data_IF_031575024564
#
_entry.id   IF_031575024564
#
_cell.length_a   1.000
_cell.length_b   1.000
_cell.length_c   1.000
_cell.angle_alpha   90.00
_cell.angle_beta   90.00
_cell.angle_gamma   90.00
#
_symmetry.space_group_name_H-M   'P 1'
#
loop_
_entity.id
_entity.type
_entity.pdbx_description
1 polymer ?
#
# COMPACT_ATOMS: atom_id res chain seq x y z
N UNK A 1 7.71 11.41 63.90
CA UNK A 1 7.75 10.68 64.08
C UNK A 1 8.65 10.41 62.58
N UNK A 2 10.02 9.34 63.31
CA UNK A 2 11.21 8.90 62.78
C UNK A 2 10.40 7.84 62.09
N UNK A 3 10.50 7.41 61.23
CA UNK A 3 11.00 5.79 60.68
C UNK A 3 12.26 5.83 60.12
N UNK A 4 12.76 4.86 60.70
CA UNK A 4 14.12 4.34 60.75
C UNK A 4 13.70 3.32 59.25
N UNK A 5 14.18 3.63 57.82
CA UNK A 5 14.68 3.02 57.05
C UNK A 5 15.76 1.80 57.47
N UNK A 6 15.16 0.90 57.68
CA UNK A 6 16.33 -0.69 58.02
C UNK A 6 16.12 -1.30 56.19
N UNK A 7 17.41 -0.66 55.68
CA UNK A 7 17.81 -1.27 54.13
C UNK A 7 18.28 -2.83 54.50
N UNK A 8 17.87 -3.48 53.87
CA UNK A 8 17.52 -5.65 53.78
C UNK A 8 19.00 -5.60 53.10
N UNK A 9 19.57 -6.56 54.05
CA UNK A 9 21.17 -6.71 54.28
C UNK A 9 21.47 -7.50 52.72
N UNK A 10 20.34 -8.33 52.09
CA UNK A 10 20.13 -8.34 50.64
C UNK A 10 20.30 -7.66 49.72
N UNK A 11 20.12 -6.61 49.78
CA UNK A 11 19.77 -5.39 48.49
C UNK A 11 21.47 -4.90 48.54
N UNK A 12 22.36 -4.55 50.26
CA UNK A 12 23.47 -4.24 49.82
C UNK A 12 24.18 -5.28 49.43
N UNK A 13 24.37 -6.63 49.32
CA UNK A 13 25.15 -7.88 49.09
C UNK A 13 24.50 -8.17 47.89
N UNK A 14 23.86 -7.61 47.08
CA UNK A 14 23.46 -7.66 45.55
C UNK A 14 24.37 -6.07 44.60
N UNK A 15 24.30 -5.00 45.75
CA UNK A 15 24.93 -4.01 44.98
C UNK A 15 26.40 -3.62 44.88
N UNK A 16 26.97 -4.61 46.08
CA UNK A 16 28.50 -5.37 46.15
C UNK A 16 29.07 -6.21 45.01
N UNK A 17 28.32 -7.00 45.06
CA UNK A 17 28.35 -7.94 43.39
C UNK A 17 28.35 -7.29 42.30
N UNK A 18 27.65 -6.63 41.90
CA UNK A 18 27.34 -5.47 41.03
C UNK A 18 28.57 -4.39 40.90
N UNK A 19 29.44 -3.92 41.72
CA UNK A 19 30.39 -3.39 41.40
C UNK A 19 31.41 -4.11 41.58
N UNK A 20 32.00 -5.60 42.26
CA UNK A 20 32.85 -6.17 42.12
C UNK A 20 32.84 -6.67 40.46
N UNK A 21 31.83 -7.18 39.82
CA UNK A 21 31.39 -7.92 38.29
C UNK A 21 32.06 -6.31 37.71
N UNK A 22 31.51 -5.30 37.72
CA UNK A 22 32.26 -3.81 37.56
C UNK A 22 33.33 -3.64 37.02
N UNK A 23 34.53 -3.90 38.39
CA UNK A 23 35.48 -4.08 38.74
C UNK A 23 36.40 -4.83 38.10
N UNK A 24 35.87 -6.02 37.94
CA UNK A 24 36.64 -6.93 37.05
C UNK A 24 36.61 -6.37 35.32
N UNK A 25 35.58 -5.94 35.06
CA UNK A 25 36.13 -6.23 33.73
C UNK A 25 36.54 -4.82 33.57
N UNK A 26 37.38 -4.45 34.40
CA UNK A 26 38.00 -2.81 33.92
C UNK A 26 39.57 -3.11 34.28
N UNK A 27 39.93 -4.51 34.72
CA UNK A 27 41.40 -4.42 35.25
C UNK A 27 41.93 -5.96 34.59
N UNK A 28 41.91 -6.20 32.90
CA UNK A 28 42.48 -7.16 32.71
C UNK A 28 43.39 -6.14 31.67
N UNK A 29 44.48 -6.32 31.83
CA UNK A 29 45.65 -5.75 31.38
C UNK A 29 46.37 -7.22 30.61
N UNK A 30 45.62 -7.81 29.32
CA UNK A 30 46.10 -8.80 28.74
C UNK A 30 47.13 -8.26 27.81
N UNK A 31 48.14 -9.33 27.32
CA UNK A 31 49.21 -8.97 26.31
C UNK A 31 48.47 -8.27 24.82
N UNK A 32 49.40 -7.03 24.53
CA UNK A 32 49.04 -6.00 23.60
C UNK A 32 49.02 -7.40 22.11
N UNK A 33 48.17 -7.78 21.65
CA UNK A 33 48.15 -8.63 20.36
C UNK A 33 47.79 -7.70 19.34
N UNK A 34 48.77 -6.93 18.77
CA UNK A 34 49.59 -6.42 17.41
C UNK A 34 48.97 -6.91 16.55
N UNK A 35 47.70 -7.65 15.85
CA UNK A 35 47.39 -8.13 14.52
C UNK A 35 47.47 -6.83 14.16
N UNK A 36 48.09 -6.86 12.53
CA UNK A 36 47.82 -6.40 11.16
C UNK A 36 46.20 -6.85 10.91
N UNK A 37 45.16 -5.83 11.23
CA UNK A 37 43.89 -5.35 11.05
C UNK A 37 45.07 -4.21 9.30
N UNK A 38 45.10 -5.00 8.64
CA UNK A 38 44.97 -4.40 6.84
C UNK A 38 43.08 -3.94 7.07
N UNK A 39 42.88 -2.71 7.63
CA UNK A 39 41.84 -2.32 7.12
C UNK A 39 41.49 -2.66 5.71
N UNK A 40 40.54 -3.49 5.15
CA UNK A 40 40.55 -3.62 3.87
C UNK A 40 39.19 -2.22 4.15
N UNK A 41 39.22 -1.30 3.37
CA UNK A 41 38.48 -0.24 3.24
C UNK A 41 36.99 -0.82 2.65
N UNK A 42 36.13 -1.68 2.98
CA UNK A 42 34.99 -2.09 2.51
C UNK A 42 34.48 -0.81 1.33
N UNK A 43 35.12 -0.71 0.15
CA UNK A 43 34.84 0.21 -1.11
C UNK A 43 33.31 -0.08 -1.19
N UNK A 44 32.42 0.62 -0.55
CA UNK A 44 31.19 1.11 -0.11
C UNK A 44 30.69 1.26 -1.64
N UNK A 45 30.65 0.25 -2.45
CA UNK A 45 30.09 0.37 -4.21
C UNK A 45 29.19 1.25 -3.44
N UNK A 46 29.06 2.91 -4.38
CA UNK A 46 27.62 3.59 -4.35
C UNK A 46 27.26 2.75 -5.33
N UNK A 47 26.37 1.80 -5.33
CA UNK A 47 25.42 1.19 -6.88
C UNK A 47 24.77 2.60 -6.86
N UNK A 48 24.74 3.44 -7.94
CA UNK A 48 23.91 4.50 -8.54
C UNK A 48 22.76 4.05 -8.73
N UNK A 49 22.18 4.90 -7.71
CA UNK A 49 20.80 5.16 -6.76
C UNK A 49 19.85 4.92 -8.22
N UNK A 50 18.47 4.47 -8.57
CA UNK A 50 17.49 4.86 -9.28
C UNK A 50 16.93 5.69 -9.09
N UNK A 51 16.31 6.69 -10.28
CA UNK A 51 16.17 7.61 -10.05
C UNK A 51 14.59 8.00 -10.87
N UNK A 52 13.94 8.31 -9.79
CA UNK A 52 11.86 8.01 -9.61
C UNK A 52 11.31 9.44 -10.02
N UNK A 53 10.61 9.22 -10.80
CA UNK A 53 9.68 10.52 -10.98
C UNK A 53 8.16 10.34 -10.11
N UNK A 54 7.80 11.95 -9.49
CA UNK A 54 6.36 11.59 -9.16
C UNK A 54 5.63 12.73 -9.64
N UNK A 55 4.80 12.06 -11.11
CA UNK A 55 3.81 13.02 -11.42
C UNK A 55 2.70 13.05 -10.50
N UNK A 56 2.13 14.44 -10.05
CA UNK A 56 1.46 14.86 -9.26
C UNK A 56 1.43 14.56 -7.51
N UNK A 57 2.81 15.09 -7.68
CA UNK A 57 3.18 14.89 -6.04
C UNK A 57 2.95 16.08 -4.86
N UNK A 58 1.57 16.13 -4.57
CA UNK A 58 0.82 17.51 -4.65
C UNK A 58 -0.41 17.09 -3.83
N UNK A 59 -0.26 15.80 -4.13
CA UNK A 59 -1.53 14.91 -3.93
C UNK A 59 -1.57 14.07 -2.81
N UNK A 60 -2.21 13.15 -1.98
CA UNK A 60 -2.06 12.18 -0.85
C UNK A 60 -1.18 11.33 -1.08
N UNK A 61 -1.30 10.79 -2.38
CA UNK A 61 -0.78 9.55 -3.12
C UNK A 61 0.95 9.71 -3.29
N UNK A 62 0.99 11.26 -3.65
CA UNK A 62 2.39 11.69 -4.24
C UNK A 62 3.16 11.94 -2.89
N UNK A 63 2.59 12.34 -1.98
CA UNK A 63 3.00 13.10 -0.64
C UNK A 63 3.56 11.28 -0.26
N UNK A 64 2.64 10.81 0.22
CA UNK A 64 2.88 9.34 0.67
C UNK A 64 3.84 8.25 -0.44
N UNK A 65 3.94 8.33 -1.10
CA UNK A 65 5.24 7.96 -1.94
C UNK A 65 6.55 8.79 -1.81
N UNK A 66 6.38 9.87 -1.55
CA UNK A 66 7.55 10.48 -1.12
C UNK A 66 8.10 10.34 0.30
N UNK A 67 7.28 10.30 0.87
CA UNK A 67 7.32 9.48 2.74
C UNK A 67 8.60 7.92 2.78
N UNK A 68 7.75 7.46 1.43
CA UNK A 68 8.14 5.89 1.51
C UNK A 68 9.23 5.87 0.42
N UNK A 69 9.42 6.22 -0.36
CA UNK A 69 10.68 6.33 -1.28
C UNK A 69 11.83 7.23 -0.60
N UNK A 70 11.54 8.25 0.11
CA UNK A 70 12.38 8.82 1.14
C UNK A 70 13.85 8.11 2.20
N UNK A 71 12.99 6.71 2.71
CA UNK A 71 13.51 5.44 3.20
C UNK A 71 14.34 4.34 2.73
N UNK A 72 13.65 4.59 0.76
CA UNK A 72 14.24 3.48 0.05
C UNK A 72 15.54 3.69 -0.01
N UNK A 73 16.47 2.67 0.10
CA UNK A 73 18.19 2.37 -0.02
C UNK A 73 18.75 2.27 -1.04
N UNK A 74 17.83 1.87 -2.08
CA UNK A 74 18.63 1.96 -3.53
C UNK A 74 17.29 2.99 -4.76
N UNK A 75 16.96 4.00 -4.38
CA UNK A 75 16.33 5.22 -4.70
C UNK A 75 16.40 6.54 -4.50
N UNK A 76 16.21 7.63 -5.46
CA UNK A 76 16.43 9.04 -5.75
C UNK A 76 15.01 9.61 -6.33
N UNK A 77 14.55 10.43 -5.43
CA UNK A 77 13.40 10.86 -6.15
C UNK A 77 14.46 12.39 -7.00
N UNK A 78 14.39 11.84 -8.24
CA UNK A 78 14.30 13.04 -9.02
C UNK A 78 13.74 14.44 -9.76
N UNK A 79 12.94 13.50 -10.17
CA UNK A 79 11.54 14.68 -10.49
C UNK A 79 10.06 14.74 -9.72
N UNK A 80 9.55 16.10 -9.29
CA UNK A 80 8.45 16.04 -8.71
C UNK A 80 7.61 16.81 -9.91
N UNK A 81 6.41 16.58 -9.58
CA UNK A 81 5.42 17.27 -11.04
C UNK A 81 4.25 17.92 -9.75
N UNK A 82 3.53 18.71 -10.21
CA UNK A 82 2.51 19.65 -9.54
C UNK A 82 1.92 20.74 -10.32
N UNK A 83 0.49 20.41 -10.51
CA UNK A 83 0.01 21.99 -11.78
C UNK A 83 -0.34 23.34 -10.59
N UNK A 84 -1.08 23.34 -9.54
CA UNK A 84 -1.17 24.15 -9.18
C UNK A 84 0.19 24.81 -7.97
N UNK A 85 0.89 23.94 -7.50
CA UNK A 85 1.99 23.96 -6.55
C UNK A 85 3.23 23.69 -7.66
N UNK A 86 3.66 24.30 -8.71
CA UNK A 86 4.63 24.30 -9.32
C UNK A 86 5.50 25.74 -9.20
N UNK A 87 6.97 25.34 -9.21
CA UNK A 87 7.55 26.55 -8.30
C UNK A 87 8.23 26.62 -7.12
N UNK A 88 7.15 25.85 -6.41
CA UNK A 88 7.29 25.62 -4.90
C UNK A 88 8.14 24.33 -4.71
N UNK A 89 8.70 24.75 -3.48
CA UNK A 89 9.82 23.63 -2.61
C UNK A 89 8.66 22.75 -2.25
N UNK A 90 8.71 21.43 -2.18
CA UNK A 90 8.31 20.27 -1.57
C UNK A 90 7.86 20.89 -0.29
N UNK A 91 8.34 20.66 0.35
CA UNK A 91 8.38 21.25 2.00
C UNK A 91 7.53 22.45 2.38
N UNK A 92 7.29 23.49 1.50
CA UNK A 92 6.14 24.56 1.49
C UNK A 92 5.23 23.81 1.43
N UNK A 93 4.73 23.04 0.64
CA UNK A 93 3.29 22.33 0.57
C UNK A 93 3.04 21.65 1.54
N UNK A 94 4.20 20.50 1.98
CA UNK A 94 4.12 19.68 3.26
C UNK A 94 5.24 19.86 3.91
N UNK A 95 5.16 20.86 5.38
CA UNK A 95 5.88 20.93 5.86
C UNK A 95 6.81 19.66 6.99
N UNK A 96 6.00 18.97 7.02
CA UNK A 96 6.90 17.78 7.87
C UNK A 96 8.14 16.60 6.93
N UNK A 97 8.42 17.12 5.60
CA UNK A 97 9.28 17.12 4.80
C UNK A 97 10.29 18.39 5.04
N UNK A 98 10.27 18.78 6.05
CA UNK A 98 11.61 19.88 5.96
C UNK A 98 12.87 19.61 6.30
N UNK A 99 12.97 18.45 6.80
CA UNK A 99 13.74 17.45 6.85
C UNK A 99 14.80 17.34 5.99
N UNK A 100 14.10 16.97 4.83
CA UNK A 100 14.52 16.12 3.70
C UNK A 100 14.90 16.84 2.53
N UNK A 101 16.38 17.13 3.14
CA UNK A 101 17.38 17.88 1.86
C UNK A 101 17.43 17.18 0.28
N UNK A 102 17.17 18.58 -0.66
CA UNK A 102 17.62 17.34 -1.75
C UNK A 102 15.91 17.53 -2.46
N UNK A 103 15.40 17.46 -2.48
CA UNK A 103 14.24 17.33 -2.39
C UNK A 103 14.13 17.96 -4.45
N UNK A 104 13.83 17.44 -5.41
CA UNK A 104 13.23 18.28 -6.33
C UNK A 104 12.32 19.36 -6.13
N UNK A 105 12.18 20.53 -6.72
CA UNK A 105 11.14 21.80 -7.00
C UNK A 105 10.24 20.76 -7.66
N UNK A 106 9.15 21.51 -7.19
CA UNK A 106 7.94 20.76 -7.96
C UNK A 106 7.74 21.93 -9.54
N UNK A 107 7.71 21.17 -10.38
CA UNK A 107 7.57 21.69 -11.81
C UNK A 107 6.10 21.41 -12.57
N UNK A 108 5.61 21.99 -13.70
CA UNK A 108 5.05 21.47 -14.46
C UNK A 108 5.06 20.46 -15.21
N UNK A 109 4.14 19.33 -15.40
CA UNK A 109 4.33 18.17 -16.65
C UNK A 109 4.76 18.90 -17.92
N UNK A 110 4.06 19.69 -18.37
CA UNK A 110 4.10 20.80 -19.58
C UNK A 110 5.51 21.11 -19.63
N UNK A 111 6.30 21.41 -18.92
CA UNK A 111 7.69 21.52 -19.28
C UNK A 111 8.89 21.02 -19.18
N UNK A 112 8.47 19.92 -18.98
CA UNK A 112 9.12 18.12 -19.51
C UNK A 112 9.43 17.72 -20.48
N UNK A 113 10.16 17.45 -21.62
CA UNK A 113 10.51 17.34 -22.88
C UNK A 113 10.86 16.25 -22.86
N UNK A 114 10.64 15.32 -23.86
CA UNK A 114 11.42 13.65 -23.67
C UNK A 114 12.91 13.64 -23.15
N UNK A 115 13.54 14.82 -23.29
CA UNK A 115 15.03 14.51 -23.26
C UNK A 115 15.10 15.12 -21.19
N UNK A 116 14.28 15.25 -20.68
CA UNK A 116 14.31 15.87 -19.49
C UNK A 116 14.28 14.35 -18.88
N UNK A 117 13.07 13.35 -19.37
CA UNK A 117 13.40 12.21 -18.49
C UNK A 117 14.32 11.24 -18.92
N UNK A 118 15.41 11.55 -19.14
CA UNK A 118 16.75 10.84 -19.72
C UNK A 118 17.59 10.10 -18.78
N UNK A 119 17.36 10.91 -17.20
CA UNK A 119 18.13 9.97 -15.91
C UNK A 119 17.33 9.85 -15.45
N UNK A 120 15.59 9.52 -15.64
CA UNK A 120 14.67 8.75 -14.91
C UNK A 120 14.86 7.40 -15.53
N UNK A 121 14.63 5.80 -14.50
CA UNK A 121 14.17 5.39 -14.81
C UNK A 121 12.71 4.81 -14.84
N UNK A 122 12.17 5.17 -13.60
CA UNK A 122 10.50 4.97 -13.32
C UNK A 122 9.90 6.27 -12.66
N UNK A 123 8.62 6.28 -13.35
CA UNK A 123 7.39 7.27 -12.94
C UNK A 123 6.84 6.53 -11.83
N UNK A 124 6.34 7.26 -11.02
CA UNK A 124 4.80 7.10 -10.20
C UNK A 124 3.87 8.27 -11.13
N UNK A 125 2.62 7.92 -11.99
CA UNK A 125 1.87 8.57 -12.25
C UNK A 125 0.83 8.79 -10.78
N UNK A 126 0.80 9.93 -10.23
CA UNK A 126 -0.14 9.94 -8.73
C UNK A 126 -1.26 11.47 -9.60
N UNK A 127 -1.87 11.31 -10.61
CA UNK A 127 -2.56 12.51 -11.52
C UNK A 127 -4.07 12.16 -11.17
N UNK A 128 -4.80 12.93 -11.47
CA UNK A 128 -6.41 12.85 -11.83
C UNK A 128 -6.50 11.86 -12.66
N UNK A 129 -7.95 10.84 -12.65
CA UNK A 129 -8.68 9.91 -13.62
C UNK A 129 -8.71 10.88 -14.57
N UNK A 130 -8.60 10.20 -15.91
CA UNK A 130 -9.00 10.72 -17.66
C UNK A 130 -7.87 11.95 -17.73
N UNK A 131 -6.52 11.57 -16.76
CA UNK A 131 -5.27 12.65 -17.65
C UNK A 131 -4.37 11.79 -17.61
N UNK A 132 -4.05 10.61 -17.10
CA UNK A 132 -2.68 9.61 -17.32
C UNK A 132 -2.54 8.94 -18.47
N UNK A 133 -3.59 9.15 -19.65
CA UNK A 133 -3.71 8.28 -20.48
C UNK A 133 -2.51 8.42 -21.75
N UNK A 134 -2.96 10.32 -21.81
CA UNK A 134 -2.20 11.08 -22.82
C UNK A 134 -0.51 11.00 -22.14
N UNK A 135 -0.30 11.44 -21.30
CA UNK A 135 1.00 11.88 -20.51
C UNK A 135 1.76 10.15 -20.76
N UNK A 136 0.85 9.43 -20.38
CA UNK A 136 1.72 8.02 -20.29
C UNK A 136 2.33 7.65 -22.03
N UNK A 137 1.20 7.80 -22.90
CA UNK A 137 1.74 7.29 -24.36
C UNK A 137 2.64 8.28 -24.59
N UNK A 138 2.88 9.49 -24.46
CA UNK A 138 3.78 10.36 -24.27
C UNK A 138 5.62 9.87 -23.64
N UNK A 139 5.37 9.33 -22.31
CA UNK A 139 6.64 8.78 -22.20
C UNK A 139 7.63 8.02 -23.12
N UNK A 140 9.20 8.56 -22.93
CA UNK A 140 10.04 7.44 -23.42
C UNK A 140 9.58 6.35 -23.40
N UNK A 141 9.21 5.14 -24.05
CA UNK A 141 9.35 3.69 -24.18
C UNK A 141 10.07 2.84 -22.98
N UNK A 142 11.39 3.07 -23.08
CA UNK A 142 12.35 2.65 -21.95
C UNK A 142 12.19 2.99 -20.15
N UNK A 143 11.17 3.94 -20.17
CA UNK A 143 10.52 4.70 -19.01
C UNK A 143 9.59 3.11 -18.12
N UNK A 144 9.99 2.86 -17.13
CA UNK A 144 8.67 1.83 -16.06
C UNK A 144 7.57 2.80 -15.49
N UNK A 145 6.51 2.60 -15.81
CA UNK A 145 5.52 3.49 -14.65
C UNK A 145 4.66 2.28 -14.34
N UNK A 146 4.14 3.19 -12.84
CA UNK A 146 2.93 2.39 -12.02
C UNK A 146 2.36 3.43 -11.60
N UNK A 147 1.26 3.28 -13.09
CA UNK A 147 -0.35 4.34 -12.67
C UNK A 147 -1.20 4.06 -11.31
N UNK A 148 -0.75 5.00 -10.78
CA UNK A 148 -2.07 5.25 -9.29
C UNK A 148 -3.76 5.51 -9.76
N UNK A 149 -3.63 6.12 -10.91
CA UNK A 149 -5.07 6.52 -11.49
C UNK A 149 -5.58 5.74 -12.08
N UNK A 150 -6.91 5.72 -12.60
CA UNK A 150 -7.72 4.40 -12.49
C UNK A 150 -7.72 4.24 -14.18
N UNK A 151 -7.00 4.89 -14.95
CA UNK A 151 -6.99 4.99 -16.21
C UNK A 151 -6.71 3.73 -17.11
N UNK A 152 -5.93 2.83 -16.78
CA UNK A 152 -5.22 1.41 -17.20
C UNK A 152 -5.71 0.70 -16.10
N UNK A 153 -6.57 0.76 -15.13
CA UNK A 153 -6.97 -0.39 -14.30
C UNK A 153 -8.09 -1.75 -15.00
N UNK A 154 -9.15 -1.06 -15.81
CA UNK A 154 -9.82 -1.49 -16.47
C UNK A 154 -9.64 -2.60 -18.27
N UNK A 155 -9.56 -3.57 -18.25
CA UNK A 155 -8.90 -4.05 -19.48
C UNK A 155 -9.93 -3.97 -20.90
N UNK A 156 -11.37 -3.94 -20.56
CA UNK A 156 -11.92 -3.40 -21.67
C UNK A 156 -12.15 -1.74 -21.26
N UNK A 157 -12.33 -0.96 -22.47
CA UNK A 157 -12.62 -0.05 -22.77
C UNK A 157 -13.96 0.83 -22.80
N UNK A 158 -14.80 -0.02 -23.14
CA UNK A 158 -16.23 0.37 -23.40
C UNK A 158 -16.58 0.05 -21.70
N UNK A 159 -16.07 -0.89 -21.13
CA UNK A 159 -16.58 -0.83 -19.23
C UNK A 159 -16.06 0.80 -18.62
N UNK A 160 -14.80 0.97 -19.23
CA UNK A 160 -14.23 2.39 -18.80
C UNK A 160 -14.73 3.59 -19.02
N UNK A 161 -15.23 3.40 -20.49
CA UNK A 161 -16.25 4.44 -20.70
C UNK A 161 -17.43 4.32 -20.48
N UNK A 162 -18.21 3.81 -19.63
CA UNK A 162 -19.55 3.56 -19.36
C UNK A 162 -19.38 3.51 -17.26
N UNK A 163 -18.23 3.73 -17.03
CA UNK A 163 -17.84 3.91 -15.80
C UNK A 163 -17.35 5.36 -15.65
N UNK A 164 -16.60 6.05 -16.23
CA UNK A 164 -15.40 7.13 -16.00
C UNK A 164 -16.25 7.93 -17.48
N UNK A 165 -17.09 7.71 -18.09
CA UNK A 165 -17.96 8.69 -18.73
C UNK A 165 -16.50 9.37 -20.14
N UNK A 166 -15.57 8.75 -20.34
CA UNK A 166 -14.99 9.39 -21.21
C UNK A 166 -14.23 7.97 -22.30
N UNK A 167 -13.97 8.74 -23.57
CA UNK A 167 -12.88 7.42 -24.18
C UNK A 167 -11.82 7.38 -23.68
N UNK A 168 -11.57 5.79 -23.69
CA UNK A 168 -10.15 6.03 -23.95
C UNK A 168 -9.10 6.18 -24.73
N UNK A 169 -8.17 7.26 -23.65
CA UNK A 169 -7.44 7.90 -25.24
C UNK A 169 -6.10 7.23 -25.37
N UNK A 170 -5.96 6.00 -24.75
CA UNK A 170 -4.69 5.30 -25.28
C UNK A 170 -5.09 3.57 -24.98
N UNK A 171 -5.45 2.70 -26.15
CA UNK A 171 -6.21 1.89 -26.10
C UNK A 171 -5.38 1.01 -26.43
N UNK A 172 -4.26 1.12 -27.76
CA UNK A 172 -3.08 0.20 -27.35
C UNK A 172 -2.48 0.15 -26.17
N UNK A 173 -1.97 1.06 -25.33
CA UNK A 173 -1.14 0.96 -24.15
C UNK A 173 -1.86 0.27 -23.31
N UNK A 174 -3.32 0.25 -23.28
CA UNK A 174 -3.89 -0.42 -21.84
C UNK A 174 -3.93 -2.23 -22.60
N UNK A 175 -3.68 -2.43 -23.67
CA UNK A 175 -3.16 -3.95 -23.53
C UNK A 175 -1.84 -4.20 -23.52
N UNK A 176 -0.95 -3.57 -22.53
CA UNK A 176 0.20 -3.66 -22.21
C UNK A 176 0.26 -3.39 -20.63
N UNK A 177 -0.98 -3.12 -20.47
CA UNK A 177 -1.00 -2.53 -18.92
C UNK A 177 -1.24 -3.97 -17.97
N UNK A 178 -0.40 -4.20 -17.31
CA UNK A 178 -0.59 -5.50 -16.15
C UNK A 178 -1.36 -4.62 -14.83
N UNK A 179 -2.12 -5.52 -14.43
CA UNK A 179 -3.17 -4.93 -12.83
C UNK A 179 -1.96 -5.66 -12.02
N UNK A 180 -1.46 -4.54 -11.00
CA UNK A 180 -0.77 -4.75 -10.12
C UNK A 180 -0.99 -5.21 -9.07
N UNK A 181 -1.89 -5.99 -8.69
CA UNK A 181 -2.00 -6.40 -7.47
C UNK A 181 -0.74 -7.82 -7.37
N UNK A 182 -0.42 -7.19 -6.47
CA UNK A 182 1.50 -8.29 -6.27
C UNK A 182 0.95 -9.21 -5.89
N UNK A 183 0.31 -9.61 -4.79
CA UNK A 183 0.77 -10.92 -4.55
C UNK A 183 0.32 -11.78 -5.73
N UNK A 184 -1.00 -11.60 -6.28
CA UNK A 184 -1.36 -12.81 -7.11
C UNK A 184 -0.81 -12.37 -8.90
N UNK A 185 -0.45 -11.65 -9.09
CA UNK A 185 0.31 -10.85 -10.63
C UNK A 185 1.98 -10.40 -10.30
N UNK A 186 2.37 -11.25 -9.68
CA UNK A 186 4.14 -10.54 -9.25
C UNK A 186 5.02 -11.44 -10.40
N UNK A 187 4.41 -12.47 -11.38
CA UNK A 187 5.21 -12.60 -12.65
C UNK A 187 5.34 -11.38 -13.63
N UNK A 188 3.99 -11.19 -14.30
CA UNK A 188 3.66 -10.20 -15.30
C UNK A 188 4.00 -8.62 -14.63
N UNK A 189 3.81 -8.62 -13.51
CA UNK A 189 4.59 -7.37 -12.95
C UNK A 189 6.07 -7.01 -12.54
N UNK A 190 6.47 -8.40 -12.59
CA UNK A 190 8.16 -8.07 -13.42
C UNK A 190 7.93 -7.96 -14.33
N UNK A 191 7.54 -8.21 -15.38
CA UNK A 191 7.99 -8.13 -16.98
C UNK A 191 7.50 -6.91 -17.09
N UNK A 192 6.48 -6.07 -17.01
CA UNK A 192 6.38 -5.02 -17.07
C UNK A 192 6.61 -3.92 -17.39
N UNK A 193 6.38 -3.10 -18.69
CA UNK A 193 6.66 -1.30 -18.48
C UNK A 193 5.54 -0.69 -17.93
N UNK A 194 4.41 -1.45 -17.82
CA UNK A 194 3.06 0.18 -17.13
C UNK A 194 2.32 -0.61 -16.31
N UNK A 195 2.20 -0.75 -14.81
CA UNK A 195 1.35 -1.16 -13.71
C UNK A 195 0.43 -0.28 -13.36
N UNK A 196 -0.59 -0.73 -13.99
CA UNK A 196 -1.63 -0.03 -13.33
C UNK A 196 -2.16 -0.72 -12.13
N UNK A 197 -1.67 0.38 -11.21
CA UNK A 197 -2.03 -0.05 -9.55
C UNK A 197 -3.52 0.12 -9.00
N UNK A 198 -3.78 -0.87 -8.63
CA UNK A 198 -5.26 -1.42 -8.24
C UNK A 198 -5.63 -0.47 -6.77
N UNK A 199 -6.85 0.19 -7.14
CA UNK A 199 -7.93 1.24 -5.91
C UNK A 199 -7.73 0.11 -4.75
N UNK A 200 -8.25 1.30 -3.78
CA UNK A 200 -7.75 0.76 -2.29
C UNK A 200 -9.08 -0.03 -2.10
N UNK A 201 -10.19 0.04 -2.12
CA UNK A 201 -11.05 -0.67 -2.23
C UNK A 201 -11.05 -2.28 -2.82
N UNK A 202 -10.63 -2.06 -4.25
CA UNK A 202 -10.32 -3.43 -4.84
C UNK A 202 -9.17 -4.47 -4.71
N UNK A 203 -8.21 -3.20 -3.65
CA UNK A 203 -6.95 -4.45 -3.15
C UNK A 203 -7.49 -5.02 -1.50
N UNK A 204 -8.25 -4.69 -0.82
CA UNK A 204 -8.67 -5.19 0.16
C UNK A 204 -10.18 -6.43 -0.27
N UNK A 205 -10.90 -5.96 -1.55
CA UNK A 205 -11.83 -7.19 -1.37
C UNK A 205 -11.51 -8.30 -2.35
N UNK A 206 -10.25 -7.97 -3.38
CA UNK A 206 -9.67 -9.66 -4.66
C UNK A 206 -8.66 -10.04 -3.92
N UNK A 207 -8.32 -9.29 -2.79
CA UNK A 207 -7.09 -10.03 -1.95
C UNK A 207 -7.42 -11.75 -1.22
N UNK A 208 -8.70 -11.32 -0.56
CA UNK A 208 -9.55 -12.71 -0.02
C UNK A 208 -10.27 -13.69 -1.23
N UNK A 209 -11.46 -12.37 -2.20
CA UNK A 209 -12.11 -13.01 -2.81
C UNK A 209 -11.78 -13.59 -4.08
N UNK A 210 -10.68 -13.42 -4.72
CA UNK A 210 -9.70 -14.08 -6.21
C UNK A 210 -9.68 -15.99 -5.69
N UNK A 211 -8.61 -15.92 -4.52
CA UNK A 211 -8.41 -16.93 -4.49
C UNK A 211 -9.46 -17.72 -3.93
N UNK A 212 -10.41 -17.42 -3.05
CA UNK A 212 -11.79 -18.09 -2.42
C UNK A 212 -12.52 -18.49 -4.13
N UNK A 213 -12.73 -17.85 -5.06
CA UNK A 213 -13.31 -18.43 -5.85
C UNK A 213 -12.72 -19.11 -7.08
N UNK A 214 -10.76 -18.62 -7.53
CA UNK A 214 -10.39 -19.92 -7.85
C UNK A 214 -10.06 -21.51 -7.12
N UNK A 215 -10.17 -21.50 -5.75
CA UNK A 215 -10.50 -22.87 -5.20
C UNK A 215 -11.88 -23.21 -4.81
N UNK A 216 -12.75 -22.48 -5.72
CA UNK A 216 -14.14 -23.16 -5.83
C UNK A 216 -14.87 -23.06 -4.04
N UNK A 217 -14.45 -22.62 -3.20
CA UNK A 217 -15.25 -22.88 -1.62
C UNK A 217 -16.03 -21.80 -1.59
N UNK A 218 -16.44 -20.76 -2.38
CA UNK A 218 -17.39 -19.87 -2.50
C UNK A 218 -18.68 -20.11 -3.76
N UNK A 219 -19.39 -19.43 -3.88
CA UNK A 219 -20.39 -19.08 -4.65
C UNK A 219 -20.02 -17.80 -5.35
N UNK A 220 -19.47 -17.71 -6.75
CA UNK A 220 -19.80 -16.41 -7.57
C UNK A 220 -20.91 -15.46 -7.20
N UNK A 221 -21.98 -15.76 -6.87
CA UNK A 221 -23.17 -15.00 -6.71
C UNK A 221 -23.37 -14.57 -5.38
N UNK A 222 -24.24 -13.47 -5.34
CA UNK A 222 -24.76 -12.77 -3.83
C UNK A 222 -23.58 -12.43 -2.92
N UNK A 223 -22.29 -11.80 -3.30
CA UNK A 223 -21.18 -11.49 -2.95
C UNK A 223 -21.45 -10.42 -2.37
N UNK A 224 -21.95 -9.66 -1.38
CA UNK A 224 -21.73 -8.20 -0.44
C UNK A 224 -20.40 -7.71 0.12
N UNK A 225 -20.32 -6.77 -0.58
CA UNK A 225 -19.01 -5.89 -0.19
C UNK A 225 -19.29 -4.61 0.77
N UNK A 226 -19.78 -4.50 2.42
CA UNK A 226 -19.85 -3.74 3.14
C UNK A 226 -18.63 -2.79 3.67
N UNK A 227 -17.79 -1.71 3.25
CA UNK A 227 -16.74 -1.32 3.22
C UNK A 227 -16.94 0.43 3.52
N UNK A 228 -16.02 0.30 4.36
CA UNK A 228 -16.16 1.41 5.55
C UNK A 228 -14.31 2.10 5.01
N UNK A 229 -14.02 3.48 5.17
CA UNK A 229 -13.36 4.00 4.24
C UNK A 229 -13.05 5.46 5.05
N UNK A 230 -11.32 5.56 5.24
CA UNK A 230 -11.14 7.18 5.90
C UNK A 230 -11.04 8.16 4.74
N UNK A 231 -11.27 9.67 4.97
CA UNK A 231 -11.56 10.55 4.07
C UNK A 231 -10.35 10.63 2.96
N UNK A 232 -8.93 10.38 3.55
CA UNK A 232 -8.07 10.92 2.40
C UNK A 232 -7.73 9.92 1.12
N UNK A 233 -9.11 9.16 1.02
CA UNK A 233 -9.64 8.28 -0.57
C UNK A 233 -10.34 9.41 -1.09
N UNK A 234 -10.88 10.22 -0.79
CA UNK A 234 -11.25 11.15 -1.77
C UNK A 234 -10.16 11.77 -2.43
N UNK A 235 -8.90 11.62 -1.97
CA UNK A 235 -8.07 12.74 -2.34
C UNK A 235 -7.98 14.15 -1.65
N UNK A 236 -6.56 15.09 -2.07
CA UNK A 236 -6.61 16.58 -1.02
C UNK A 236 -7.91 17.36 -1.29
N UNK A 237 -8.29 17.53 -2.65
CA UNK A 237 -8.84 18.89 -3.39
C UNK A 237 -10.31 18.85 -2.64
N UNK A 238 -10.69 20.20 -1.96
CA UNK A 238 -12.04 20.22 -0.92
C UNK A 238 -12.79 19.89 -1.69
N UNK A 239 -13.86 18.68 -0.96
CA UNK A 239 -15.18 18.95 -1.61
C UNK A 239 -16.08 19.00 -0.21
N UNK A 240 -17.31 19.73 -1.09
CA UNK A 240 -18.28 19.88 0.60
C UNK A 240 -18.58 18.70 0.85
N UNK A 241 -18.43 17.46 0.85
CA UNK A 241 -19.01 16.15 1.33
C UNK A 241 -17.73 15.37 2.05
N UNK A 242 -16.81 16.48 1.60
CA UNK A 242 -15.24 15.80 2.47
C UNK A 242 -14.43 17.14 3.53
N UNK A 243 -15.75 18.19 3.74
CA UNK A 243 -15.45 19.05 4.95
C UNK A 243 -15.15 18.46 6.35
N UNK A 244 -14.49 19.15 7.09
CA UNK A 244 -14.78 18.51 8.11
C UNK A 244 -16.19 18.19 9.01
N UNK A 245 -17.03 19.39 8.91
CA UNK A 245 -17.90 19.54 9.46
C UNK A 245 -19.17 18.44 8.84
N UNK A 246 -18.89 18.23 7.58
CA UNK A 246 -19.57 16.94 7.24
C UNK A 246 -19.55 16.06 7.29
N UNK A 247 -18.49 15.37 7.72
CA UNK A 247 -17.33 14.13 8.00
C UNK A 247 -17.76 13.59 9.24
N UNK A 248 -17.25 15.22 10.41
CA UNK A 248 -16.94 14.26 11.80
C UNK A 248 -18.69 14.22 12.65
N UNK A 249 -17.94 13.34 13.17
CA UNK A 249 -19.13 12.65 14.17
C UNK A 249 -20.31 11.91 13.56
N UNK A 250 -20.07 11.74 12.09
CA UNK A 250 -20.42 10.87 11.36
C UNK A 250 -20.02 10.24 10.48
N UNK A 251 -21.27 9.36 9.53
CA UNK A 251 -21.35 8.33 8.74
C UNK A 251 -21.90 7.88 7.83
N UNK A 252 -21.72 7.58 6.84
CA UNK A 252 -22.65 7.49 5.44
C UNK A 252 -22.02 6.99 4.15
N UNK A 253 -23.14 6.68 3.75
CA UNK A 253 -22.82 5.66 2.45
C UNK A 253 -22.60 6.46 1.31
N UNK A 254 -21.62 6.67 0.43
CA UNK A 254 -21.52 6.85 -1.51
C UNK A 254 -21.64 5.93 -1.99
N UNK A 255 -21.84 6.97 -3.59
CA UNK A 255 -21.75 6.14 -4.80
C UNK A 255 -22.33 4.60 -4.82
N UNK A 256 -23.47 4.78 -3.97
CA UNK A 256 -24.35 3.60 -3.54
C UNK A 256 -24.80 2.79 -4.98
N UNK A 257 -24.55 1.74 -5.74
CA UNK A 257 -24.74 1.01 -6.93
C UNK A 257 -24.06 1.60 -8.29
N UNK A 258 -22.98 2.86 -7.89
CA UNK A 258 -22.67 3.80 -8.91
C UNK A 258 -20.75 3.50 -8.93
N UNK A 259 -20.21 3.05 -7.63
CA UNK A 259 -18.78 3.18 -7.43
C UNK A 259 -18.30 2.83 -8.04
N UNK A 260 -17.28 3.44 -8.82
CA UNK A 260 -16.43 3.33 -9.92
C UNK A 260 -14.95 1.98 -9.93
N UNK A 261 -15.51 1.43 -8.48
CA UNK A 261 -14.58 0.20 -7.98
C UNK A 261 -15.35 -0.97 -8.01
N UNK A 262 -16.57 -0.70 -7.92
CA UNK A 262 -17.75 -1.65 -8.29
C UNK A 262 -16.55 -2.79 -9.80
N UNK A 263 -16.79 -2.19 -11.10
CA UNK A 263 -16.14 -2.81 -12.04
C UNK A 263 -15.00 -3.41 -12.47
N UNK A 264 -13.85 -2.76 -11.19
CA UNK A 264 -12.97 -2.90 -10.94
C UNK A 264 -12.56 -4.53 -9.88
N UNK A 265 -13.73 -4.47 -9.32
CA UNK A 265 -13.92 -5.78 -7.94
C UNK A 265 -14.19 -6.74 -8.85
N UNK A 266 -15.10 -6.71 -10.07
CA UNK A 266 -16.17 -7.45 -10.93
C UNK A 266 -15.17 -7.98 -11.80
N UNK A 267 -14.47 -7.11 -12.68
CA UNK A 267 -13.25 -7.48 -13.61
C UNK A 267 -12.15 -9.01 -12.98
N UNK A 268 -11.95 -8.76 -11.64
CA UNK A 268 -10.90 -9.69 -11.19
C UNK A 268 -11.45 -10.21 -10.52
N UNK A 269 -12.63 -10.74 -10.00
CA UNK A 269 -13.56 -11.83 -9.44
C UNK A 269 -14.16 -12.65 -10.50
N UNK A 270 -14.57 -11.95 -12.42
CA UNK A 270 -15.04 -12.50 -13.18
C UNK A 270 -13.76 -13.51 -13.81
N UNK A 271 -12.58 -12.87 -13.66
CA UNK A 271 -11.16 -13.53 -14.51
C UNK A 271 -11.33 -15.06 -13.41
N UNK A 272 -11.02 -14.61 -11.77
CA UNK A 272 -11.11 -15.92 -11.08
C UNK A 272 -12.09 -16.89 -11.32
N UNK A 273 -13.33 -16.63 -11.81
CA UNK A 273 -14.44 -17.23 -11.88
C UNK A 273 -14.69 -17.99 -13.30
N UNK A 274 -13.81 -17.62 -13.78
CA UNK A 274 -14.10 -17.93 -15.40
C UNK A 274 -15.55 -17.84 -15.69
N UNK A 275 -16.08 -16.78 -15.04
CA UNK A 275 -17.53 -16.72 -15.61
C UNK A 275 -18.11 -14.84 -15.18
N UNK A 276 -18.86 -14.44 -15.62
CA UNK A 276 -19.33 -13.16 -15.00
C UNK A 276 -19.28 -13.02 -13.43
N UNK A 277 -18.68 -12.24 -12.87
CA UNK A 277 -19.56 -12.07 -11.32
C UNK A 277 -20.18 -10.71 -11.05
N UNK A 278 -21.10 -10.11 -10.47
CA UNK A 278 -21.34 -9.28 -10.10
C UNK A 278 -21.29 -9.06 -8.22
N UNK A 279 -20.77 -8.14 -8.16
CA UNK A 279 -20.85 -7.59 -6.41
C UNK A 279 -21.97 -6.83 -6.16
N UNK A 280 -22.60 -6.89 -4.70
CA UNK A 280 -23.12 -5.82 -4.10
C UNK A 280 -22.23 -5.01 -3.09
N UNK A 281 -21.33 -4.02 -3.99
CA UNK A 281 -20.70 -3.36 -3.45
C UNK A 281 -21.27 -1.98 -3.04
N UNK A 282 -21.22 -1.52 -1.49
CA UNK A 282 -21.37 -0.19 -0.74
C UNK A 282 -20.50 0.31 0.61
N UNK A 283 -19.63 1.39 -0.34
CA UNK A 283 -18.69 2.31 0.34
C UNK A 283 -19.66 3.10 1.66
N UNK A 284 -18.85 2.89 2.44
CA UNK A 284 -18.99 4.10 3.50
C UNK A 284 -18.09 5.08 4.02
N UNK A 285 -18.09 6.36 4.26
CA UNK A 285 -17.10 7.28 4.16
C UNK A 285 -17.10 7.30 6.14
N UNK A 286 -16.07 7.33 6.43
CA UNK A 286 -15.92 7.44 8.72
C UNK A 286 -15.09 8.85 8.19
N UNK A 287 -15.67 8.94 9.47
CA UNK A 287 -14.83 10.33 10.39
C UNK A 287 -13.19 9.87 11.12
N UNK A 288 -12.51 9.58 10.06
CA UNK A 288 -11.14 9.10 9.94
C UNK A 288 -10.10 9.39 8.93
N UNK A 289 -9.41 9.39 9.04
CA UNK A 289 -8.38 9.93 8.40
C UNK A 289 -7.75 8.90 6.99
N UNK A 290 -7.46 7.84 8.07
CA UNK A 290 -6.87 6.71 7.15
C UNK A 290 -7.91 5.46 7.97
N UNK A 291 -7.70 4.29 6.26
CA UNK A 291 -7.81 3.03 6.92
C UNK A 291 -9.23 2.38 5.81
N UNK A 292 -8.89 1.10 5.58
CA UNK A 292 -10.33 0.73 4.81
C UNK A 292 -10.82 -0.76 6.03
N UNK A 293 -12.01 -0.54 5.88
CA UNK A 293 -12.43 -2.03 6.81
C UNK A 293 -13.38 -2.61 5.52
N UNK A 294 -13.34 -4.00 5.04
CA UNK A 294 -14.34 -4.45 4.76
C UNK A 294 -15.03 -5.67 5.24
N UNK A 295 -16.53 -5.65 5.22
CA UNK A 295 -16.96 -6.62 5.87
C UNK A 295 -17.81 -7.57 4.20
N UNK A 296 -17.34 -8.81 4.28
CA UNK A 296 -17.46 -9.29 2.51
C UNK A 296 -18.56 -10.86 3.20
N UNK A 297 -19.74 -10.60 2.88
CA UNK A 297 -20.32 -11.38 2.95
C UNK A 297 -21.09 -12.72 1.66
N UNK A 298 -20.52 -14.25 1.61
CA UNK A 298 -20.55 -14.97 0.74
C UNK A 298 -20.90 -15.97 1.21
N UNK A 299 -21.92 -16.79 0.39
CA UNK A 299 -22.53 -18.10 0.21
C UNK A 299 -21.07 -19.30 -0.32
N UNK A 300 -21.21 -19.97 0.69
CA UNK A 300 -20.26 -20.97 0.84
C UNK A 300 -20.54 -21.82 -0.36
N UNK A 301 -19.66 -23.02 -1.09
CA UNK A 301 -19.83 -23.81 -2.50
C UNK A 301 -20.52 -24.66 -1.60
N UNK A 302 -21.59 -25.82 -2.02
CA UNK A 302 -21.82 -27.26 -1.69
C UNK A 302 -20.60 -28.23 -1.00
N UNK A 303 -20.83 -28.47 0.38
CA UNK A 303 -20.53 -29.37 1.04
C UNK A 303 -18.96 -28.60 1.57
N UNK A 304 -18.39 -26.87 1.33
CA UNK A 304 -18.06 -26.06 2.16
C UNK A 304 -18.06 -25.56 3.13
N UNK A 305 -17.12 -25.32 3.97
CA UNK A 305 -16.92 -24.66 5.22
C UNK A 305 -16.55 -23.41 5.37
N UNK A 306 -16.73 -22.61 6.51
CA UNK A 306 -15.77 -21.48 6.73
C UNK A 306 -14.26 -21.85 6.72
N UNK A 307 -14.24 -22.78 7.58
CA UNK A 307 -12.84 -23.61 7.94
C UNK A 307 -12.02 -23.66 6.60
N UNK A 308 -12.73 -24.23 5.23
CA UNK A 308 -11.77 -24.47 4.17
C UNK A 308 -11.50 -23.17 3.69
N UNK A 309 -12.62 -22.72 3.62
CA UNK A 309 -12.25 -21.01 3.33
C UNK A 309 -10.91 -20.31 3.99
N UNK A 310 -11.00 -20.33 5.02
CA UNK A 310 -9.93 -19.89 5.55
C UNK A 310 -8.81 -20.67 5.19
N UNK A 311 -8.51 -21.50 5.39
CA UNK A 311 -7.54 -22.53 5.35
C UNK A 311 -7.06 -22.09 3.61
N UNK A 312 -7.87 -21.82 2.89
CA UNK A 312 -7.51 -21.71 1.43
C UNK A 312 -6.57 -20.27 1.27
N UNK A 313 -6.96 -19.36 2.39
CA UNK A 313 -6.79 -17.48 2.33
C UNK A 313 -4.95 -17.94 3.15
N UNK A 314 -4.84 -19.00 4.04
CA UNK A 314 -3.56 -19.33 4.70
C UNK A 314 -2.78 -19.66 4.11
N UNK A 315 -3.11 -20.78 3.18
CA UNK A 315 -2.27 -21.65 2.30
C UNK A 315 -1.51 -20.87 1.23
N UNK A 316 -3.07 -19.61 0.55
CA UNK A 316 -2.25 -18.85 -0.32
C UNK A 316 -1.43 -17.69 -0.39
N UNK A 317 -1.53 -17.50 1.48
CA UNK A 317 -0.87 -16.28 2.01
C UNK A 317 0.82 -16.53 3.32
N UNK A 318 0.90 -17.41 3.12
CA UNK A 318 1.79 -18.35 3.42
C UNK A 318 3.05 -17.31 3.93
N UNK A 319 3.35 -17.37 2.79
CA UNK A 319 4.79 -16.52 2.57
C UNK A 319 4.88 -15.17 1.82
N UNK A 320 3.41 -14.29 2.12
CA UNK A 320 3.42 -13.40 1.73
C UNK A 320 3.92 -12.23 2.70
N UNK A 321 4.68 -11.55 2.15
CA UNK A 321 4.95 -10.59 3.38
C UNK A 321 4.31 -9.62 3.92
N UNK A 322 3.50 -9.17 3.32
CA UNK A 322 2.62 -8.35 3.66
C UNK A 322 0.79 -9.30 4.23
N UNK A 323 0.22 -9.86 3.57
CA UNK A 323 -1.22 -10.36 3.82
C UNK A 323 -0.88 -11.23 5.08
N UNK A 324 -1.76 -11.03 6.03
CA UNK A 324 -1.54 -11.60 7.33
C UNK A 324 -3.32 -12.46 7.72
N UNK A 325 -3.71 -13.90 7.91
CA UNK A 325 -4.61 -14.53 8.03
C UNK A 325 -4.70 -14.08 9.55
N UNK A 326 -5.48 -13.65 10.39
CA UNK A 326 -6.16 -13.68 11.96
C UNK A 326 -6.07 -14.68 12.49
N UNK A 327 -5.83 -15.25 13.10
CA UNK A 327 -6.32 -16.39 14.46
C UNK A 327 -7.56 -16.41 14.84
N UNK A 328 -8.23 -18.02 15.32
CA UNK A 328 -9.44 -17.70 15.78
C UNK A 328 -10.78 -17.11 14.93
N UNK A 329 -11.08 -15.88 15.95
CA UNK A 329 -12.46 -15.12 15.23
C UNK A 329 -12.06 -13.91 15.96
N UNK A 330 -10.50 -13.35 15.80
CA UNK A 330 -10.20 -12.29 15.90
C UNK A 330 -10.30 -11.04 14.57
N UNK A 331 -10.92 -10.08 14.61
CA UNK A 331 -11.59 -8.97 13.65
C UNK A 331 -10.53 -8.46 13.50
N UNK A 332 -9.94 -7.63 12.51
CA UNK A 332 -8.97 -6.93 11.76
C UNK A 332 -9.24 -5.66 12.08
N UNK A 333 -9.20 -4.79 12.35
CA UNK A 333 -8.68 -2.78 12.24
C UNK A 333 -8.27 -2.50 11.83
N UNK A 334 -8.43 -0.88 11.00
CA UNK A 334 -8.01 0.27 10.25
C UNK A 334 -6.60 0.63 11.48
N UNK A 335 -6.83 0.66 12.79
CA UNK A 335 -5.28 1.11 13.57
C UNK A 335 -4.49 0.04 14.23
N UNK A 336 -4.24 -1.27 13.19
CA UNK A 336 -3.59 -2.16 13.44
C UNK A 336 -2.99 -2.45 11.81
N UNK A 337 -3.48 -1.86 10.78
CA UNK A 337 -2.62 -1.37 9.88
C UNK A 337 -2.21 -0.03 9.63
N UNK A 338 -2.90 0.87 10.46
CA UNK A 338 -2.35 2.15 9.67
C UNK A 338 -0.98 2.70 9.67
N UNK A 339 -0.70 3.41 8.37
CA UNK A 339 0.68 3.69 7.84
C UNK A 339 1.84 2.64 7.50
N UNK A 340 0.88 1.52 7.44
CA UNK A 340 1.84 0.52 7.28
C UNK A 340 1.00 -0.48 5.64
N UNK A 341 2.04 -1.37 5.11
CA UNK A 341 1.53 -1.61 3.45
C UNK A 341 0.92 -3.39 4.26
N UNK A 342 1.29 -3.55 5.58
CA UNK A 342 0.03 -4.98 5.99
C UNK A 342 -0.92 -4.79 5.92
N UNK A 343 -1.58 -6.19 5.29
CA UNK A 343 -3.16 -6.59 4.80
C UNK A 343 -3.29 -7.70 6.15
N UNK A 344 -4.69 -7.56 6.57
CA UNK A 344 -5.16 -8.22 7.77
C UNK A 344 -6.57 -9.00 7.79
N UNK A 345 -6.65 -10.20 7.11
CA UNK A 345 -7.73 -11.02 6.55
C UNK A 345 -8.25 -11.97 8.00
N UNK A 346 -9.45 -12.19 7.87
CA UNK A 346 -9.88 -12.93 8.64
C UNK A 346 -11.14 -13.68 7.97
N UNK A 347 -11.58 -14.85 8.20
CA UNK A 347 -12.73 -15.68 8.10
C UNK A 347 -13.40 -16.02 9.11
N UNK A 348 -15.04 -15.97 9.36
CA UNK A 348 -15.55 -16.51 10.45
C UNK A 348 -17.07 -17.20 9.58
N UNK A 349 -17.42 -18.46 10.21
CA UNK A 349 -19.25 -18.73 10.06
C UNK A 349 -19.83 -17.97 10.49
N UNK A 350 -21.28 -17.71 9.13
CA UNK A 350 -22.25 -16.58 9.68
C UNK A 350 -22.98 -17.64 10.59
N UNK A 351 -24.01 -16.96 11.24
CA UNK A 351 -24.83 -17.98 12.27
C UNK A 351 -25.63 -18.40 11.38
N UNK A 352 -26.13 -17.83 9.99
CA UNK A 352 -26.72 -18.55 9.16
C UNK A 352 -25.32 -19.95 8.13
N UNK A 353 -26.59 -21.01 7.93
CA UNK A 353 -25.76 -22.51 7.68
C UNK A 353 -25.52 -21.88 6.68
N UNK A 354 -24.16 -22.25 5.51
CA UNK A 354 -23.82 -21.94 4.34
C UNK A 354 -23.37 -21.03 3.56
N UNK A 355 -22.90 -20.01 4.82
CA UNK A 355 -22.93 -18.48 4.79
C UNK A 355 -21.17 -18.15 5.47
N UNK A 356 -20.36 -17.46 5.10
CA UNK A 356 -19.45 -16.87 5.98
C UNK A 356 -19.32 -15.63 5.64
N UNK A 357 -18.47 -15.12 6.70
CA UNK A 357 -17.94 -13.35 6.50
C UNK A 357 -16.86 -13.15 6.46
N UNK A 358 -15.82 -12.51 5.57
CA UNK A 358 -14.81 -12.40 5.54
C UNK A 358 -14.55 -11.04 6.08
N UNK A 359 -13.61 -10.58 6.39
CA UNK A 359 -13.22 -9.05 7.18
C UNK A 359 -11.71 -8.79 6.33
N UNK A 360 -11.34 -7.85 5.80
CA UNK A 360 -10.11 -7.05 5.38
C UNK A 360 -9.81 -6.07 5.90
N UNK A 361 -8.94 -5.53 6.34
CA UNK A 361 -8.32 -4.35 6.49
C UNK A 361 -7.19 -3.62 6.20
N UNK A 362 -6.98 -2.39 5.41
CA UNK A 362 -5.98 -2.22 4.58
C UNK A 362 -5.48 -0.37 5.08
N UNK A 363 -4.42 -0.08 5.66
CA UNK A 363 -4.50 1.46 5.15
C UNK A 363 -4.57 2.07 3.52
N UNK A 364 -5.77 2.98 3.29
CA UNK A 364 -5.75 3.29 2.21
C UNK A 364 -4.62 3.93 1.32
N UNK A 365 -4.12 4.77 2.06
CA UNK A 365 -2.90 5.41 1.37
C UNK A 365 -1.66 4.48 0.94
N UNK A 366 -1.10 3.31 2.12
CA UNK A 366 -0.34 2.44 1.97
C UNK A 366 -0.21 1.41 0.82
N UNK A 367 -1.27 0.41 1.39
CA UNK A 367 -1.43 -1.13 0.84
C UNK A 367 -2.78 -0.64 -0.44
N UNK A 368 -3.34 0.83 -0.07
CA UNK A 368 -4.53 0.47 -1.01
C UNK A 368 -3.99 1.46 -2.13
N UNK A 369 -2.92 2.11 -2.25
CA UNK A 369 -2.14 2.98 -3.08
C UNK A 369 -0.55 3.00 -3.34
N UNK A 370 -0.46 3.72 -2.26
CA UNK A 370 1.30 4.56 -2.53
C UNK A 370 1.91 3.25 -2.25
N UNK A 371 1.66 1.74 -1.37
CA UNK A 371 3.13 0.90 -0.75
C UNK A 371 2.96 0.12 -1.62
N UNK A 372 1.36 -0.24 -2.60
CA UNK A 372 0.78 -1.39 -3.30
C UNK A 372 1.90 -0.69 -4.53
N UNK A 373 2.38 0.95 -4.82
CA UNK A 373 2.79 0.94 -5.97
C UNK A 373 4.20 0.80 -5.78
N UNK A 374 4.92 1.16 -4.71
CA UNK A 374 6.37 1.05 -4.40
C UNK A 374 6.59 -0.84 -4.29
N UNK A 375 5.68 -1.57 -3.54
CA UNK A 375 5.99 -2.77 -3.91
C UNK A 375 6.01 -3.29 -5.29
N UNK A 376 4.90 -2.59 -6.19
CA UNK A 376 4.89 -3.09 -7.75
C UNK A 376 6.18 -2.73 -8.38
N UNK A 377 6.76 -1.17 -7.91
CA UNK A 377 7.87 -0.81 -8.01
C UNK A 377 9.43 -1.72 -8.28
N UNK A 378 9.35 -2.16 -6.91
CA UNK A 378 10.18 -3.35 -6.12
C UNK A 378 10.34 -4.28 -6.99
N UNK A 379 9.53 -5.11 -7.22
CA UNK A 379 9.43 -6.10 -7.87
C UNK A 379 9.40 -5.93 -9.91
N UNK A 380 9.46 -4.76 -9.90
CA UNK A 380 9.59 -4.84 -11.54
C UNK A 380 11.09 -4.16 -11.45
N UNK A 381 12.08 -3.70 -10.40
CA UNK A 381 13.55 -3.34 -10.80
C UNK A 381 14.30 -4.41 -9.79
N UNK A 382 13.29 -5.51 -9.53
CA UNK A 382 14.61 -6.45 -8.87
C UNK A 382 14.68 -6.39 -7.49
N UNK A 383 14.17 -5.94 -7.05
CA UNK A 383 14.61 -5.25 -5.42
C UNK A 383 13.63 -6.14 -4.72
N UNK A 384 14.07 -6.80 -3.52
CA UNK A 384 13.03 -7.34 -2.32
C UNK A 384 11.71 -6.62 -1.83
N UNK A 385 10.77 -7.15 -2.18
CA UNK A 385 9.26 -6.24 -2.12
C UNK A 385 8.98 -5.75 -1.34
N UNK A 386 9.32 -5.39 0.10
CA UNK A 386 9.58 -5.34 1.14
C UNK A 386 10.80 -3.84 1.27
N UNK A 387 11.52 -3.60 0.66
CA UNK A 387 12.29 -2.16 0.94
C UNK A 387 11.65 -1.25 0.97
N UNK A 388 11.85 -0.60 1.53
CA UNK A 388 11.25 0.83 2.08
C UNK A 388 9.69 1.21 2.56
N UNK A 389 9.36 -0.57 2.66
CA UNK A 389 8.24 -0.93 3.49
C UNK A 389 7.66 -1.57 4.66
N UNK A 390 8.91 -1.63 5.21
CA UNK A 390 9.52 -2.35 6.92
C UNK A 390 8.59 -1.18 8.00
N UNK A 391 7.99 -0.43 7.52
CA UNK A 391 7.44 0.42 8.65
C UNK A 391 6.10 -0.87 9.71
N UNK A 392 6.61 -0.90 10.77
CA UNK A 392 5.32 -0.67 11.38
C UNK A 392 4.33 -0.37 11.53
N UNK A 393 2.44 -0.91 11.69
CA UNK A 393 1.77 0.25 11.91
C UNK A 393 1.53 1.19 13.45
N UNK A 394 1.18 2.13 13.05
CA UNK A 394 1.07 3.55 13.96
C UNK A 394 -0.21 2.78 14.68
N UNK A 395 -0.22 2.32 16.06
CA UNK A 395 -0.87 2.21 16.95
C UNK A 395 -0.26 3.12 18.70
N UNK A 396 -1.44 3.92 18.54
CA UNK A 396 -3.15 3.77 18.23
C UNK A 396 -3.65 4.55 17.49
#
# INVERSE_FOLDING_TARGET
VEQDFKMNKSFVAFLILLVAVARAFVTNNGPAFSSHLKGSRMQMHHEEKVKIGILGASGYTGAELARLLLVHPHVEIAAMTADRMAGQEFASVYPQFSFAKGLPKLTRIEEHEAEDWAGIDLIFCCLPHATTQEIIAKLPERLKVVDLSADFRLSNVDTYKEWYGNDHAAPELQKQAVYGLTELKRDQVKTARLVANPGCYPTAAQLPLIPALAAGVIKPDGIIIDAKSGTTGAGRAPKQGTLFCEVADGIHAYGVASHRHAPEIEQGLSEAAGKGVLVNFTPHLMPMSRGILETIYVDLAEGKTAADLKAVLEARYADEPFVTVLPGKEAPQTRHVRGSNHVFLNVVADRLPGKAIIMAAIDNLVKGASGQALQNMNVMLGYPETEGLNQAPMFP
#
